data_IF_114118064782
#
_entry.id   IF_114118064782
#
_cell.length_a   1.000
_cell.length_b   1.000
_cell.length_c   1.000
_cell.angle_alpha   90.00
_cell.angle_beta   90.00
_cell.angle_gamma   90.00
#
_symmetry.space_group_name_H-M   'P 1'
#
loop_
_entity.id
_entity.type
_entity.pdbx_description
1 polymer ?
#
# COMPACT_ATOMS: atom_id res chain seq x y z
N UNK A 1 1.21 11.73 -17.74
CA UNK A 1 -0.01 11.29 -16.97
C UNK A 1 -0.60 12.32 -16.42
N UNK A 2 -2.16 12.69 -16.54
CA UNK A 2 -2.77 13.73 -15.81
C UNK A 2 -2.37 13.69 -14.18
N UNK A 3 -2.66 14.82 -13.53
CA UNK A 3 -2.03 14.42 -12.05
C UNK A 3 -3.04 13.76 -11.33
N UNK A 4 -1.98 12.82 -10.22
CA UNK A 4 -2.91 12.30 -9.29
C UNK A 4 -2.12 12.54 -7.99
N UNK A 5 -2.91 13.06 -6.76
CA UNK A 5 -2.42 12.96 -5.53
C UNK A 5 -1.44 12.28 -4.86
N UNK A 6 0.09 12.10 -3.82
CA UNK A 6 0.89 11.34 -3.32
C UNK A 6 0.27 12.33 -1.75
N UNK A 7 -0.24 11.57 -0.92
CA UNK A 7 0.20 11.89 0.56
C UNK A 7 0.95 10.66 1.39
N UNK A 8 1.67 11.35 1.87
CA UNK A 8 2.39 10.31 2.90
C UNK A 8 2.44 10.57 4.31
N UNK A 9 2.17 9.82 5.23
CA UNK A 9 1.65 9.99 6.60
C UNK A 9 2.13 8.77 7.59
N UNK A 10 1.98 9.40 8.65
CA UNK A 10 3.08 8.21 9.79
C UNK A 10 1.99 7.05 10.68
N UNK A 11 0.39 7.65 9.87
CA UNK A 11 -0.32 6.65 10.65
C UNK A 11 -0.17 5.26 10.44
N UNK A 12 0.24 4.85 11.55
CA UNK A 12 0.99 3.16 12.19
C UNK A 12 0.40 2.71 12.91
N UNK A 13 -1.19 2.97 13.21
CA UNK A 13 -2.22 2.29 14.05
C UNK A 13 -3.58 2.41 13.63
N UNK A 14 -4.24 1.22 14.27
CA UNK A 14 -5.89 1.51 13.87
C UNK A 14 -6.64 2.82 13.82
N UNK A 15 -6.49 3.54 14.90
CA UNK A 15 -7.33 5.08 15.37
C UNK A 15 -6.59 5.91 14.47
N UNK A 16 -5.20 6.20 14.34
CA UNK A 16 -4.21 6.73 13.46
C UNK A 16 -4.80 6.96 12.20
N UNK A 17 -5.03 5.78 11.25
CA UNK A 17 -5.22 5.83 9.87
C UNK A 17 -6.67 5.64 9.87
N UNK A 18 -7.58 4.90 11.11
CA UNK A 18 -9.23 5.88 10.56
C UNK A 18 -9.09 7.38 10.39
N UNK A 19 -8.77 8.21 11.22
CA UNK A 19 -8.37 9.30 11.33
C UNK A 19 -8.18 9.86 10.09
N UNK A 20 -6.87 9.45 9.47
CA UNK A 20 -6.23 10.22 8.36
C UNK A 20 -7.05 9.67 7.00
N UNK A 21 -7.48 8.45 6.95
CA UNK A 21 -8.45 8.06 6.23
C UNK A 21 -9.70 8.47 5.70
N UNK A 22 -10.20 8.68 6.58
CA UNK A 22 -11.45 10.16 6.83
C UNK A 22 -10.94 11.03 6.29
N UNK A 23 -10.40 12.11 6.72
CA UNK A 23 -9.54 13.08 6.08
C UNK A 23 -9.33 12.99 5.11
N UNK A 24 -8.92 11.86 4.57
CA UNK A 24 -8.59 12.22 2.90
C UNK A 24 -9.74 11.91 2.04
N UNK A 25 -10.76 10.89 2.59
CA UNK A 25 -11.89 10.47 2.28
C UNK A 25 -12.70 11.87 1.71
N UNK A 26 -12.78 12.56 3.08
CA UNK A 26 -13.37 14.13 2.49
C UNK A 26 -13.04 14.60 1.75
N UNK A 27 -11.62 15.32 1.46
CA UNK A 27 -11.01 16.03 0.72
C UNK A 27 -11.14 15.24 -1.10
N UNK A 28 -11.34 14.48 -0.96
CA UNK A 28 -10.94 13.44 -2.63
C UNK A 28 -12.08 14.50 -3.09
N UNK A 29 -11.24 14.24 -4.86
CA UNK A 29 -12.27 14.86 -5.62
C UNK A 29 -13.44 14.25 -5.91
N UNK A 30 -14.94 14.25 -6.29
CA UNK A 30 -15.37 13.75 -6.81
C UNK A 30 -15.26 12.53 -8.23
N UNK A 31 -15.57 10.96 -8.19
CA UNK A 31 -15.42 10.25 -8.84
C UNK A 31 -14.08 9.98 -9.03
N UNK A 32 -13.24 10.24 -8.00
CA UNK A 32 -11.49 10.02 -7.76
C UNK A 32 -11.53 8.68 -7.22
N UNK A 33 -10.79 7.82 -7.39
CA UNK A 33 -10.24 6.37 -6.38
C UNK A 33 -9.12 6.76 -4.71
N UNK A 34 -9.07 6.30 -4.03
CA UNK A 34 -8.43 6.55 -2.76
C UNK A 34 -7.54 5.17 -2.83
N UNK A 35 -5.98 4.88 -3.08
CA UNK A 35 -5.52 3.86 -3.22
C UNK A 35 -4.50 4.43 -1.94
N UNK A 36 -4.58 2.75 -0.98
CA UNK A 36 -3.93 2.81 0.41
C UNK A 36 -2.57 1.84 0.43
N UNK A 37 -1.55 2.48 0.72
CA UNK A 37 -0.32 1.66 0.73
C UNK A 37 0.31 1.80 2.11
N UNK A 38 0.10 0.49 2.81
CA UNK A 38 0.48 0.69 3.83
C UNK A 38 1.22 -0.83 4.43
N UNK A 39 1.89 -1.27 5.72
CA UNK A 39 1.90 -2.52 6.03
C UNK A 39 1.95 -2.29 7.70
N UNK A 40 2.26 -3.54 8.40
CA UNK A 40 1.91 -3.75 9.97
C UNK A 40 3.00 -4.01 10.29
N UNK A 41 4.21 -3.17 11.44
CA UNK A 41 5.56 -3.95 11.82
C UNK A 41 5.13 -5.34 12.62
N UNK A 42 6.43 -5.91 12.65
CA UNK A 42 6.22 -7.11 13.13
C UNK A 42 6.56 -6.86 14.91
N UNK A 43 6.51 -7.89 15.72
CA UNK A 43 6.81 -7.87 17.39
C UNK A 43 6.36 -6.58 17.99
N UNK A 44 4.98 -6.26 17.48
CA UNK A 44 4.15 -5.39 17.78
C UNK A 44 2.44 -6.16 18.09
N UNK A 45 1.51 -5.29 18.13
CA UNK A 45 0.37 -5.57 18.85
C UNK A 45 -0.17 -6.06 17.47
N UNK A 46 -0.51 -7.46 17.24
CA UNK A 46 -1.29 -7.80 16.34
C UNK A 46 -2.86 -8.02 15.99
N UNK A 47 -3.18 -6.90 16.74
CA UNK A 47 -4.45 -6.15 17.01
C UNK A 47 -4.50 -5.03 15.58
N UNK A 48 -2.99 -4.21 15.50
CA UNK A 48 -2.90 -3.61 14.37
C UNK A 48 -3.29 -3.79 12.56
N UNK A 49 -3.25 -5.56 12.36
CA UNK A 49 -3.67 -6.06 11.53
C UNK A 49 -5.32 -5.75 10.93
N UNK A 50 -5.66 -5.69 12.22
CA UNK A 50 -7.48 -5.38 12.04
C UNK A 50 -7.26 -3.23 10.97
N UNK A 51 -6.08 -3.11 10.59
CA UNK A 51 -6.11 -1.64 9.84
C UNK A 51 -6.21 -1.94 8.26
N UNK A 52 -6.14 -3.68 8.03
CA UNK A 52 -6.83 -4.01 6.90
C UNK A 52 -7.97 -3.69 6.45
N UNK A 53 -9.28 -3.97 7.72
CA UNK A 53 -10.53 -3.48 8.02
C UNK A 53 -10.79 -2.50 7.34
N UNK A 54 -9.71 -1.17 8.09
CA UNK A 54 -10.14 0.30 8.25
C UNK A 54 -9.65 0.97 7.03
N UNK A 55 -8.62 0.33 6.21
CA UNK A 55 -8.29 0.52 4.75
C UNK A 55 -9.24 0.06 4.25
N UNK A 56 -10.14 -1.00 3.59
CA UNK A 56 -11.45 -1.13 2.92
C UNK A 56 -12.52 -0.14 3.29
N UNK A 57 -12.65 -0.31 4.07
CA UNK A 57 -13.90 0.99 4.76
C UNK A 57 -13.38 2.60 3.38
N UNK A 58 -12.39 2.51 3.47
CA UNK A 58 -12.26 3.94 2.50
C UNK A 58 -11.54 4.40 1.34
N UNK A 59 -11.05 3.00 1.06
CA UNK A 59 -10.46 2.77 -0.13
C UNK A 59 -10.65 1.98 -1.51
N UNK A 60 -10.46 2.61 -2.16
CA UNK A 60 -10.65 1.57 -3.59
C UNK A 60 -10.05 1.00 -4.17
N UNK A 61 -8.91 0.75 -3.08
CA UNK A 61 -7.68 -0.24 -3.87
C UNK A 61 -6.72 0.00 -2.30
N UNK A 62 -5.84 -1.37 -2.06
CA UNK A 62 -5.21 -1.65 -0.89
C UNK A 62 -3.89 -2.45 -1.10
N UNK A 63 -2.99 -1.70 -1.26
CA UNK A 63 -1.62 -2.45 -1.15
C UNK A 63 -1.41 -2.70 -0.10
N UNK A 64 -0.95 -3.71 0.12
CA UNK A 64 -0.17 -4.24 1.53
C UNK A 64 1.41 -4.59 1.56
N UNK A 65 1.94 -4.23 2.02
CA UNK A 65 4.16 -4.33 2.24
C UNK A 65 4.21 -4.44 3.10
N UNK A 66 5.43 -4.21 3.42
CA UNK A 66 6.58 -4.52 4.62
C UNK A 66 6.30 -2.72 5.04
N UNK A 67 6.61 -2.95 6.20
CA UNK A 67 6.51 -1.61 7.32
C UNK A 67 7.95 -2.19 8.49
N UNK A 68 7.64 -3.33 8.83
CA UNK A 68 8.75 -3.17 9.71
C UNK A 68 8.44 -5.19 9.75
N UNK A 69 8.53 -6.23 9.42
CA UNK A 69 8.36 -7.16 9.40
C UNK A 69 9.22 -7.97 10.58
N UNK A 70 10.62 -7.45 11.09
CA UNK A 70 11.63 -7.89 11.84
C UNK A 70 11.71 -9.25 11.85
N UNK A 71 11.64 -10.50 12.64
CA UNK A 71 11.30 -11.27 12.29
C UNK A 71 9.78 -12.61 12.64
N UNK A 72 9.02 -11.78 12.48
CA UNK A 72 7.99 -12.30 12.03
C UNK A 72 7.93 -12.43 9.73
N UNK A 73 7.42 -13.74 10.06
CA UNK A 73 7.16 -13.75 7.90
C UNK A 73 6.12 -12.69 7.29
N UNK A 74 6.75 -11.55 6.32
CA UNK A 74 5.99 -10.79 5.56
C UNK A 74 4.67 -11.28 4.87
N UNK A 75 4.71 -12.67 4.78
CA UNK A 75 3.34 -12.93 3.95
C UNK A 75 2.48 -13.43 5.11
N UNK A 76 2.92 -13.63 6.18
CA UNK A 76 2.02 -13.97 7.50
C UNK A 76 1.54 -12.64 7.80
N UNK A 77 1.75 -12.04 8.11
CA UNK A 77 1.47 -10.24 8.29
C UNK A 77 0.64 -9.86 7.14
N UNK A 78 0.57 -9.78 6.06
CA UNK A 78 0.07 -9.58 4.77
C UNK A 78 -0.87 -10.52 4.83
N UNK A 79 -1.34 -11.62 5.06
CA UNK A 79 -2.10 -12.77 5.18
C UNK A 79 -3.13 -12.46 6.31
N UNK A 80 -2.69 -11.94 7.45
CA UNK A 80 -3.52 -11.39 8.73
C UNK A 80 -4.18 -10.04 8.16
N UNK A 81 -3.68 -9.11 7.41
CA UNK A 81 -4.28 -7.73 7.31
C UNK A 81 -5.02 -8.00 5.95
N UNK A 82 -5.18 -8.93 5.12
CA UNK A 82 -6.07 -9.13 3.79
C UNK A 82 -7.38 -10.41 4.59
N UNK A 83 -7.33 -10.83 5.19
CA UNK A 83 -8.18 -10.92 6.33
C UNK A 83 -9.31 -10.33 6.74
N UNK A 84 -8.59 -9.47 7.78
CA UNK A 84 -9.68 -8.04 8.03
C UNK A 84 -10.28 -7.46 6.72
N UNK A 85 -9.17 -7.17 5.53
CA UNK A 85 -10.01 -6.46 4.44
C UNK A 85 -11.06 -7.33 3.94
N UNK A 86 -11.16 -8.45 3.99
CA UNK A 86 -11.81 -9.63 3.78
C UNK A 86 -13.51 -9.31 4.15
N UNK A 87 -13.05 -8.64 5.44
CA UNK A 87 -14.53 -8.63 6.02
C UNK A 87 -15.57 -7.72 5.81
N UNK A 88 -14.96 -6.70 4.97
CA UNK A 88 -15.34 -5.58 4.26
C UNK A 88 -15.60 -5.69 2.74
N UNK A 89 -15.61 -6.55 2.39
CA UNK A 89 -15.58 -7.03 0.92
C UNK A 89 -14.95 -6.91 0.04
N UNK A 90 -13.28 -6.56 0.47
CA UNK A 90 -12.16 -6.90 -0.38
C UNK A 90 -12.06 -8.24 -0.81
N UNK A 91 -11.41 -7.93 -2.08
CA UNK A 91 -11.01 -9.07 -3.10
C UNK A 91 -9.70 -9.15 -3.56
N UNK A 92 -9.67 -10.01 -3.03
CA UNK A 92 -7.76 -10.07 -3.10
C UNK A 92 -7.26 -10.53 -4.63
N UNK A 93 -6.29 -9.83 -5.74
CA UNK A 93 -6.57 -9.42 -7.02
C UNK A 93 -5.58 -10.60 -6.79
N UNK A 94 -4.68 -10.40 -5.87
CA UNK A 94 -2.49 -11.00 -6.22
C UNK A 94 -1.84 -10.69 -5.06
N UNK A 95 -1.18 -11.59 -5.29
CA UNK A 95 0.22 -11.30 -4.46
C UNK A 95 1.51 -11.53 -5.56
N UNK A 96 1.85 -10.65 -5.31
CA UNK A 96 3.63 -10.38 -5.73
C UNK A 96 4.77 -11.13 -4.85
N UNK A 97 5.02 -12.15 -5.02
CA UNK A 97 6.36 -12.48 -4.82
C UNK A 97 7.92 -11.86 -4.74
N UNK A 98 7.87 -11.56 -5.42
CA UNK A 98 9.72 -10.26 -5.25
C UNK A 98 9.48 -9.47 -6.58
N UNK A 99 10.16 -8.51 -6.52
CA UNK A 99 10.04 -8.02 -8.09
C UNK A 99 10.18 -8.16 -8.95
N UNK A 100 10.91 -9.69 -9.49
CA UNK A 100 10.76 -9.94 -10.84
C UNK A 100 9.47 -10.27 -11.03
N UNK A 101 8.95 -11.32 -10.03
CA UNK A 101 7.49 -11.33 -9.92
C UNK A 101 6.61 -10.20 -10.36
N UNK A 102 6.57 -9.31 -9.89
CA UNK A 102 6.19 -7.86 -10.05
C UNK A 102 6.22 -7.08 -11.45
N UNK A 103 7.09 -7.09 -12.15
CA UNK A 103 7.97 -6.91 -13.35
C UNK A 103 7.14 -7.85 -14.25
N UNK A 104 7.08 -8.90 -14.27
CA UNK A 104 6.74 -9.82 -15.07
C UNK A 104 5.08 -9.39 -15.31
N UNK A 105 4.27 -9.33 -14.13
CA UNK A 105 2.84 -9.30 -13.83
C UNK A 105 2.14 -8.19 -14.36
N UNK A 106 3.03 -7.15 -13.62
CA UNK A 106 1.89 -5.55 -13.35
C UNK A 106 0.97 -5.07 -14.55
N UNK A 107 1.70 -5.26 -15.51
CA UNK A 107 0.91 -4.53 -17.11
C UNK A 107 -0.65 -5.67 -16.96
N UNK A 108 -0.73 -6.43 -16.62
CA UNK A 108 -1.67 -7.36 -16.41
C UNK A 108 -2.65 -6.97 -15.58
N UNK A 109 -2.81 -6.02 -14.32
CA UNK A 109 -3.39 -5.64 -13.28
C UNK A 109 -3.61 -4.07 -13.33
N UNK A 110 -2.98 -3.56 -14.25
CA UNK A 110 -3.08 -2.20 -14.33
C UNK A 110 -4.29 -2.11 -15.33
N UNK A 111 -5.30 -2.80 -15.80
CA UNK A 111 -6.32 -3.25 -17.07
C UNK A 111 -7.54 -3.43 -15.85
N UNK A 112 -7.43 -4.10 -15.16
CA UNK A 112 -8.68 -4.93 -14.22
C UNK A 112 -9.57 -3.52 -13.88
N UNK A 113 -9.08 -2.60 -13.42
CA UNK A 113 -9.24 -1.70 -12.52
C UNK A 113 -10.61 -0.56 -13.58
N UNK A 114 -11.16 -1.00 -14.78
CA UNK A 114 -11.42 -0.26 -15.87
C UNK A 114 -12.85 -1.16 -15.24
N UNK A 115 -12.97 -2.38 -15.15
CA UNK A 115 -14.30 -3.25 -14.98
C UNK A 115 -14.74 -3.32 -13.60
N UNK A 116 -14.24 -3.13 -12.64
CA UNK A 116 -14.90 -3.41 -11.41
C UNK A 116 -14.83 -2.03 -10.68
N UNK A 117 -15.43 -1.45 -10.77
CA UNK A 117 -16.07 -0.01 -10.06
C UNK A 117 -16.98 -0.10 -8.94
N UNK A 118 -17.37 -1.20 -8.38
CA UNK A 118 -18.20 -1.51 -7.19
C UNK A 118 -17.32 -2.20 -6.59
N UNK A 119 -15.81 -2.88 -6.35
CA UNK A 119 -15.18 -3.56 -5.36
C UNK A 119 -13.95 -3.23 -5.08
N UNK A 120 -13.75 -3.44 -3.93
CA UNK A 120 -12.39 -2.68 -3.01
C UNK A 120 -11.11 -3.97 -3.67
N UNK A 121 -10.33 -3.68 -4.06
CA UNK A 121 -9.30 -4.49 -4.72
C UNK A 121 -8.25 -4.46 -3.93
N UNK A 122 -7.41 -5.10 -3.64
CA UNK A 122 -6.43 -5.90 -2.62
C UNK A 122 -5.26 -6.23 -3.46
N UNK A 123 -3.80 -5.74 -3.19
CA UNK A 123 -2.82 -6.36 -3.77
C UNK A 123 -1.69 -6.22 -2.66
N UNK A 124 -0.89 -7.94 -2.48
CA UNK A 124 -0.15 -7.94 -1.33
C UNK A 124 1.23 -8.12 -2.09
N UNK A 125 2.56 -7.40 -1.42
CA UNK A 125 3.78 -7.37 -1.71
C UNK A 125 4.54 -8.35 -0.68
N UNK A 126 5.30 -9.46 -0.54
CA UNK A 126 5.61 -10.40 0.29
C UNK A 126 7.20 -10.77 0.43
N UNK A 127 7.65 -9.79 -0.24
CA UNK A 127 9.13 -9.57 -0.65
C UNK A 127 9.69 -9.84 0.80
N UNK A 128 10.50 -10.28 1.24
CA UNK A 128 11.02 -9.59 2.60
C UNK A 128 12.65 -9.25 2.46
N UNK A 129 12.04 -7.80 1.17
CA UNK A 129 13.49 -6.81 1.13
C UNK A 129 12.44 -5.25 1.24
N UNK A 130 13.57 -4.61 1.12
CA UNK A 130 13.51 -3.21 0.91
C UNK A 130 12.05 -2.71 -0.28
N UNK A 131 12.61 -3.70 -1.35
CA UNK A 131 12.27 -3.67 -2.49
C UNK A 131 10.62 -3.99 -2.76
N UNK A 132 10.01 -4.83 -1.57
CA UNK A 132 8.15 -4.84 -1.32
C UNK A 132 7.44 -3.59 -1.69
N UNK A 133 8.26 -2.68 -0.22
CA UNK A 133 7.85 -1.59 0.05
C UNK A 133 7.84 -0.33 -1.18
N UNK A 134 9.33 -0.57 -1.92
CA UNK A 134 9.14 0.30 -3.40
C UNK A 134 7.94 -0.50 -4.53
N UNK A 135 7.75 -1.70 -4.76
CA UNK A 135 7.35 -2.14 -5.57
C UNK A 135 5.97 -1.61 -5.69
N UNK A 136 5.08 -1.55 -4.28
CA UNK A 136 4.13 -1.65 -3.85
C UNK A 136 3.72 -0.03 -4.08
N UNK A 137 4.72 0.74 -4.06
CA UNK A 137 4.56 2.25 -4.02
C UNK A 137 4.42 2.86 -5.57
N UNK A 138 5.20 1.89 -6.52
CA UNK A 138 5.43 2.06 -7.99
C UNK A 138 4.04 1.56 -8.33
N UNK A 139 3.64 0.47 -8.35
CA UNK A 139 2.28 -0.57 -8.35
C UNK A 139 0.96 0.54 -7.97
N UNK A 140 0.90 0.97 -6.77
CA UNK A 140 0.13 2.32 -6.33
C UNK A 140 0.00 3.06 -7.48
N UNK A 141 1.23 3.68 -7.71
CA UNK A 141 1.68 4.97 -8.61
C UNK A 141 0.58 4.49 -9.90
N UNK A 142 1.05 3.57 -10.23
CA UNK A 142 0.90 2.53 -11.69
C UNK A 142 -0.19 2.44 -12.13
N UNK A 143 -0.89 2.23 -11.40
CA UNK A 143 -3.09 2.11 -11.20
C UNK A 143 -3.47 3.20 -10.98
N UNK A 144 -2.96 4.59 -10.66
CA UNK A 144 -3.75 5.47 -10.38
C UNK A 144 -3.79 6.65 -11.30
N UNK A 145 -4.97 6.79 -11.63
CA UNK A 145 -5.26 7.93 -12.69
C UNK A 145 -5.79 8.97 -11.96
N UNK A 146 -6.11 10.35 -13.31
CA UNK A 146 -6.51 11.30 -12.55
C UNK A 146 -7.28 12.13 -11.95
N UNK A 147 -6.72 12.80 -10.61
CA UNK A 147 -7.29 12.76 -9.35
C UNK A 147 -7.46 12.26 -8.48
N UNK A 148 -7.35 10.97 -8.88
CA UNK A 148 -7.02 9.77 -7.06
C UNK A 148 -6.22 10.06 -6.61
N UNK A 149 -5.74 9.88 -5.34
CA UNK A 149 -5.12 10.20 -4.23
C UNK A 149 -4.60 8.89 -4.28
N UNK A 150 -3.11 8.66 -3.96
CA UNK A 150 -2.21 7.62 -3.85
C UNK A 150 -2.00 7.97 -1.97
N UNK A 151 -2.36 7.40 -1.13
CA UNK A 151 -1.51 7.35 0.38
C UNK A 151 -1.19 6.64 1.41
N UNK A 152 -0.08 6.86 1.56
CA UNK A 152 1.18 6.21 1.61
C UNK A 152 1.47 6.47 2.97
N UNK A 153 1.20 4.99 3.79
CA UNK A 153 1.20 5.14 5.76
C UNK A 153 2.22 4.33 5.99
N UNK A 154 2.64 4.62 7.58
CA UNK A 154 3.42 3.55 8.16
C UNK A 154 4.56 4.46 8.54
N UNK A 155 5.41 4.60 7.48
CA UNK A 155 6.59 5.06 7.28
C UNK A 155 7.16 6.64 7.62
N UNK A 156 6.63 6.98 6.86
CA UNK A 156 7.00 8.73 6.47
C UNK A 156 8.23 9.14 6.91
N UNK A 157 8.10 9.66 8.00
CA UNK A 157 9.54 10.36 8.23
C UNK A 157 10.66 9.22 8.99
N UNK A 158 10.43 8.28 9.33
CA UNK A 158 11.44 6.55 9.23
C UNK A 158 12.20 6.68 8.13
N UNK A 159 13.54 6.45 8.59
CA UNK A 159 14.09 6.19 8.03
C UNK A 159 15.48 4.94 7.48
N UNK A 160 14.10 3.72 8.02
CA UNK A 160 14.97 2.63 7.98
C UNK A 160 13.75 1.30 7.53
N UNK A 161 13.91 0.49 6.81
CA UNK A 161 13.14 -0.82 6.91
C UNK A 161 13.61 -2.16 7.93
N UNK A 162 12.72 -2.89 8.81
CA UNK A 162 13.52 -3.59 9.17
C UNK A 162 13.29 -5.10 9.18
N UNK A 163 14.07 -6.06 8.90
CA UNK A 163 13.78 -7.34 8.39
C UNK A 163 14.71 -8.53 9.09
N UNK A 164 14.33 -9.12 10.08
CA UNK A 164 14.81 -9.86 11.04
C UNK A 164 15.55 -9.21 12.27
N UNK A 165 16.93 -8.79 12.52
CA UNK A 165 17.65 -8.20 13.36
C UNK A 165 18.70 -6.91 12.60
N UNK A 166 18.40 -6.35 11.42
CA UNK A 166 18.77 -5.66 10.31
C UNK A 166 17.89 -4.46 10.00
N UNK A 167 18.60 -3.45 10.02
CA UNK A 167 17.63 -1.78 10.06
C UNK A 167 18.94 -1.71 8.31
N UNK A 168 17.24 -1.38 7.87
CA UNK A 168 18.20 -1.42 6.08
C UNK A 168 17.58 0.33 6.10
N UNK A 169 18.02 1.19 5.02
CA UNK A 169 17.90 2.17 4.98
C UNK A 169 16.52 2.23 4.05
N UNK A 170 16.06 2.81 4.19
CA UNK A 170 14.59 3.17 3.55
C UNK A 170 14.32 4.76 3.77
N UNK A 171 13.55 5.26 2.54
CA UNK A 171 12.87 6.67 2.72
C UNK A 171 11.16 6.40 2.34
N UNK A 172 9.94 6.93 2.63
CA UNK A 172 8.93 6.85 1.44
C UNK A 172 9.32 7.82 0.50
N UNK A 173 9.45 8.75 1.02
CA UNK A 173 9.83 10.20 0.22
C UNK A 173 10.62 9.86 -0.65
N UNK A 174 11.62 9.19 -0.93
CA UNK A 174 12.90 8.93 -1.81
C UNK A 174 12.30 7.95 -2.55
N UNK A 175 11.71 6.75 -2.20
CA UNK A 175 10.69 6.13 -2.99
C UNK A 175 9.84 6.53 -3.67
N UNK A 176 8.98 7.35 -3.50
CA UNK A 176 8.01 8.07 -4.28
C UNK A 176 9.17 9.41 -5.23
N UNK A 177 10.06 9.76 -4.84
CA UNK A 177 10.27 10.60 -5.95
C UNK A 177 10.73 9.80 -6.97
N UNK A 178 11.45 8.90 -6.63
CA UNK A 178 12.08 7.95 -8.03
C UNK A 178 10.44 7.12 -8.52
N UNK A 179 10.17 7.19 -8.15
CA UNK A 179 8.66 6.63 -8.61
C UNK A 179 8.00 7.34 -9.65
N UNK A 180 8.02 9.33 -9.32
CA UNK A 180 7.58 10.05 -10.10
C UNK A 180 8.54 10.10 -11.70
N UNK A 181 9.76 10.05 -10.91
CA UNK A 181 10.74 10.24 -12.10
C UNK A 181 10.97 9.04 -13.27
N UNK A 182 10.50 7.81 -12.71
CA UNK A 182 10.57 6.96 -13.17
C UNK A 182 9.21 6.88 -14.57
N UNK A 183 7.95 7.73 -13.91
CA UNK A 183 6.70 7.68 -14.54
C UNK A 183 6.80 8.67 -15.86
N UNK A 184 7.56 9.62 -15.37
CA UNK A 184 7.61 11.15 -16.22
C UNK A 184 8.42 10.66 -17.39
N UNK A 185 9.34 9.35 -17.01
CA UNK A 185 10.52 8.98 -18.23
C UNK A 185 9.65 8.16 -19.31
N UNK A 186 8.64 8.17 -19.46
CA UNK A 186 7.77 7.08 -20.05
C UNK A 186 6.61 7.24 -20.53
#
# INVERSE_FOLDING_TARGET
KEPYTIIIDFAHTGHALDQALKAVSNIKPSNSNLITVFGCAGRRDKSRRSMGEIAARYSNSIVITAEDPRDESLADINSEIIKYAQKHSALLVTRFKDSEDYQQRKGKYIQDQKNNKSKILMYAFDQEAVNSRFDAIDFACSIARKGDIVFITGKAHEQSLAFGNTEYPWSDHEAVARVIANHESK
#
